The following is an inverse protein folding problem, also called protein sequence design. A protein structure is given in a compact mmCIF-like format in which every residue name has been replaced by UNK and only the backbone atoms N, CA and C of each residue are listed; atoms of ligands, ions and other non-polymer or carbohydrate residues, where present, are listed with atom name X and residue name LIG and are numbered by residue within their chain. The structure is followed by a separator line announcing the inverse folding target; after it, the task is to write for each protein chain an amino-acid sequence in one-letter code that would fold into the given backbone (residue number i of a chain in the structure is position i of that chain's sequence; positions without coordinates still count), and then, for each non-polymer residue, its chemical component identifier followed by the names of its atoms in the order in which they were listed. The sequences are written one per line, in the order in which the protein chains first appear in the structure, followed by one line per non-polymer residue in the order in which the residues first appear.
data_IF_716064868958
#
_entry.id   IF_716064868958
#
_cell.length_a   1.000
_cell.length_b   1.000
_cell.length_c   1.000
_cell.angle_alpha   90.00
_cell.angle_beta   90.00
_cell.angle_gamma   90.00
#
_symmetry.space_group_name_H-M   'P 1'
#
loop_
_entity.id
_entity.type
_entity.pdbx_description
1 polymer ?
#
# COMPACT_ATOMS: atom_id res chain seq x y z
N UNK A 1 -2.77 -7.86 15.07
CA UNK A 1 -2.78 -7.40 13.50
C UNK A 1 -2.01 -8.39 12.57
N UNK A 2 -2.10 -8.43 11.31
CA UNK A 2 -1.28 -9.06 10.61
C UNK A 2 -0.25 -8.06 9.74
N UNK A 3 1.18 -8.37 9.89
CA UNK A 3 1.96 -7.43 8.97
C UNK A 3 2.64 -8.20 8.28
N UNK A 4 3.18 -7.75 6.59
CA UNK A 4 3.40 -6.37 6.27
C UNK A 4 1.99 -5.93 5.97
N UNK A 5 2.27 -4.68 5.90
CA UNK A 5 1.06 -3.80 4.96
C UNK A 5 1.45 -3.37 4.22
N UNK A 6 0.34 -2.47 3.16
CA UNK A 6 0.70 -1.64 1.96
C UNK A 6 -0.14 -0.57 2.60
N UNK A 7 0.33 0.62 2.81
CA UNK A 7 -0.17 1.92 2.99
C UNK A 7 0.00 2.77 1.91
N UNK A 8 -1.46 3.17 0.91
CA UNK A 8 -1.88 4.00 -0.02
C UNK A 8 -2.55 5.55 0.66
N UNK A 9 -1.56 6.26 0.42
CA UNK A 9 -2.03 7.78 0.14
C UNK A 9 -1.82 8.37 -0.10
N UNK A 10 -2.12 9.44 -0.74
CA UNK A 10 -1.87 10.85 -2.05
C UNK A 10 -1.29 10.36 -3.09
N UNK A 11 -1.53 9.04 -4.13
CA UNK A 11 -1.36 8.14 -4.77
C UNK A 11 0.23 7.76 -4.89
N UNK A 12 0.58 7.67 -3.48
CA UNK A 12 1.77 6.73 -3.48
C UNK A 12 1.89 5.66 -2.43
N UNK A 13 2.76 4.58 -2.41
CA UNK A 13 2.36 3.47 -1.32
C UNK A 13 3.74 3.46 -0.58
N UNK A 14 3.34 3.13 0.86
CA UNK A 14 4.77 3.11 1.32
C UNK A 14 4.53 1.26 2.16
N UNK A 15 5.40 0.83 2.78
CA UNK A 15 5.42 -0.12 3.29
C UNK A 15 5.78 -0.36 4.75
N UNK A 16 4.73 -0.84 5.50
CA UNK A 16 4.86 -1.17 6.65
C UNK A 16 5.29 -2.81 7.30
N UNK A 17 6.68 -2.87 7.63
CA UNK A 17 6.16 -4.41 7.88
C UNK A 17 6.27 -4.69 9.50
N UNK A 18 6.37 -3.18 10.12
CA UNK A 18 6.44 -3.99 11.76
C UNK A 18 5.02 -2.70 12.13
N UNK A 19 4.25 -2.48 13.26
CA UNK A 19 3.27 -1.67 13.41
C UNK A 19 3.77 -0.30 13.71
N UNK A 20 5.44 0.37 14.43
CA UNK A 20 5.68 1.42 14.75
C UNK A 20 6.04 1.75 13.54
N UNK A 21 6.07 1.49 12.09
CA UNK A 21 6.01 2.06 11.23
C UNK A 21 5.12 2.81 10.80
N UNK A 22 3.58 2.23 10.62
CA UNK A 22 2.55 2.83 10.57
C UNK A 22 2.66 4.09 11.65
N UNK A 23 2.92 4.36 12.66
CA UNK A 23 2.16 5.21 13.71
C UNK A 23 3.23 6.13 13.22
N UNK A 24 4.74 5.60 12.87
CA UNK A 24 5.54 6.56 12.16
C UNK A 24 5.08 7.49 10.47
N UNK A 25 4.54 6.47 9.93
CA UNK A 25 4.01 7.36 8.75
C UNK A 25 3.11 8.34 9.41
N UNK A 26 2.05 8.16 9.71
CA UNK A 26 1.22 8.92 10.51
C UNK A 26 1.12 10.11 11.89
N UNK A 27 2.97 10.14 12.11
CA UNK A 27 3.02 10.85 13.58
C UNK A 27 2.20 11.76 12.86
N UNK A 28 2.62 12.88 12.30
CA UNK A 28 2.52 14.62 11.42
C UNK A 28 1.54 14.73 10.73
N UNK A 29 0.46 13.55 10.58
CA UNK A 29 -0.85 13.37 9.68
C UNK A 29 -1.58 13.94 10.89
N UNK A 30 -2.68 15.17 10.23
CA UNK A 30 -3.96 15.41 11.08
C UNK A 30 -4.59 14.29 10.54
N UNK A 31 -6.50 14.59 11.27
CA UNK A 31 -7.36 13.59 11.16
C UNK A 31 -7.85 13.89 9.95
N UNK A 32 -7.85 14.79 8.95
CA UNK A 32 -8.69 14.53 7.78
C UNK A 32 -7.77 13.86 6.76
N UNK A 33 -6.16 14.30 7.09
CA UNK A 33 -4.79 13.05 6.24
C UNK A 33 -5.23 11.86 6.61
N UNK A 34 -5.40 11.41 7.64
CA UNK A 34 -5.45 9.83 8.39
C UNK A 34 -6.88 9.09 7.54
N UNK A 35 -8.02 10.17 7.37
CA UNK A 35 -9.27 9.59 7.17
C UNK A 35 -9.14 8.84 5.45
N UNK A 36 -8.06 9.48 4.79
CA UNK A 36 -7.89 9.78 3.49
C UNK A 36 -7.03 8.18 3.37
N UNK A 37 -6.23 7.49 4.26
CA UNK A 37 -5.32 6.65 4.15
C UNK A 37 -6.14 5.24 3.68
N UNK A 38 -5.55 4.60 3.18
CA UNK A 38 -6.22 3.12 2.54
C UNK A 38 -4.82 2.15 3.31
N UNK A 39 -5.36 1.19 3.87
CA UNK A 39 -4.43 0.12 4.67
C UNK A 39 -4.91 -1.16 3.38
N UNK A 40 -4.33 -1.93 2.71
CA UNK A 40 -4.24 -2.84 2.27
C UNK A 40 -3.21 -3.89 2.99
N UNK A 41 -4.07 -4.74 3.79
CA UNK A 41 -3.75 -5.49 4.69
C UNK A 41 -2.90 -6.95 3.98
N UNK A 42 -2.31 -7.83 4.84
CA UNK A 42 -1.89 -9.03 4.24
C UNK A 42 -2.81 -10.09 4.58
N UNK A 43 -4.31 -9.80 4.44
CA UNK A 43 -4.92 -10.90 4.11
C UNK A 43 -6.27 -10.58 3.01
N UNK A 44 -5.21 -9.23 2.09
CA UNK A 44 -5.41 -8.70 1.00
C UNK A 44 -6.62 -8.11 0.74
N UNK A 45 -7.15 -7.20 2.46
CA UNK A 45 -8.37 -6.68 2.29
C UNK A 45 -7.81 -5.14 1.86
N UNK A 46 -8.96 -4.63 1.91
CA UNK A 46 -8.51 -2.98 1.88
C UNK A 46 -9.52 -2.31 3.33
N UNK A 47 -8.53 -1.54 4.20
CA UNK A 47 -9.47 -1.38 5.70
C UNK A 47 -8.98 0.51 5.40
N UNK A 48 -9.27 1.30 6.71
CA UNK A 48 -8.87 2.75 6.75
C UNK A 48 -7.89 1.55 8.27
N UNK A 49 -7.00 3.11 8.81
CA UNK A 49 -6.16 2.58 10.41
C UNK A 49 -6.68 1.76 11.09
N UNK A 50 -7.52 1.87 11.25
CA UNK A 50 -8.75 1.68 12.61
C UNK A 50 -9.18 0.21 12.01
N UNK A 51 -8.85 -0.26 10.54
CA UNK A 51 -9.22 -1.38 10.45
C UNK A 51 -10.78 -2.10 9.79
N UNK A 52 -11.57 -0.94 9.48
CA UNK A 52 -13.04 -0.58 9.42
C UNK A 52 -12.55 -1.40 7.70
N UNK A 53 -13.83 -1.79 6.96
CA UNK A 53 -13.55 -2.09 5.59
C UNK A 53 -13.48 -0.69 5.20
N UNK A 54 -12.59 -1.04 3.83
CA UNK A 54 -12.45 0.65 2.51
C UNK A 54 -12.73 -0.13 1.21
N UNK A 55 -13.20 0.84 0.42
CA UNK A 55 -13.65 0.68 -0.57
C UNK A 55 -12.06 0.24 -1.72
N UNK A 56 -12.07 -0.76 -1.93
CA UNK A 56 -10.85 -0.94 -3.25
C UNK A 56 -10.90 -0.07 -4.40
N UNK A 57 -9.23 0.11 -4.22
CA UNK A 57 -8.70 0.90 -5.33
C UNK A 57 -8.72 -0.38 -6.83
N UNK A 58 -9.08 0.58 -7.63
CA UNK A 58 -8.63 -0.57 -8.86
C UNK A 58 -7.39 -1.30 -9.11
N UNK A 59 -7.65 -2.25 -10.11
CA UNK A 59 -6.46 -3.44 -10.49
C UNK A 59 -5.35 -2.76 -11.12
N UNK A 60 -5.74 -1.34 -11.79
CA UNK A 60 -5.07 -0.58 -12.30
C UNK A 60 -4.03 0.35 -11.84
N UNK A 61 -4.82 1.22 -10.97
CA UNK A 61 -4.56 1.66 -9.87
C UNK A 61 -3.61 1.30 -8.62
N UNK A 62 -3.32 0.03 -8.53
CA UNK A 62 -2.94 -0.52 -7.39
C UNK A 62 -1.57 -1.19 -8.55
N UNK A 63 -1.67 -1.31 -9.67
CA UNK A 63 -0.48 -1.91 -10.38
C UNK A 63 0.62 -0.27 -10.89
N UNK A 64 -0.56 1.07 -11.24
CA UNK A 64 0.30 2.19 -11.18
C UNK A 64 1.02 2.49 -9.62
N UNK A 65 0.53 2.51 -8.83
CA UNK A 65 0.89 2.96 -7.57
C UNK A 65 2.76 2.12 -7.26
N UNK A 66 2.06 0.35 -7.24
CA UNK A 66 3.16 -0.49 -7.37
C UNK A 66 4.70 -0.42 -8.06
N UNK A 67 4.09 -0.07 -9.26
CA UNK A 67 5.28 0.46 -10.57
C UNK A 67 5.84 1.93 -9.92
N UNK A 68 5.26 2.74 -9.60
CA UNK A 68 6.21 4.47 -9.30
C UNK A 68 6.55 3.96 -7.76
N UNK A 69 6.12 3.36 -6.88
CA UNK A 69 6.90 2.83 -5.81
C UNK A 69 8.62 1.85 -6.09
N UNK A 70 8.38 0.67 -6.79
CA UNK A 70 9.46 -0.04 -7.50
C UNK A 70 10.48 0.76 -8.51
N UNK A 71 10.07 1.56 -8.97
CA UNK A 71 10.67 2.51 -9.97
C UNK A 71 11.24 3.36 -8.37
N UNK A 72 11.36 4.14 -8.17
CA UNK A 72 12.14 4.54 -6.73
C UNK A 72 12.48 4.04 -5.99
N UNK A 73 12.48 2.69 -5.72
CA UNK A 73 13.40 1.24 -5.16
C UNK A 73 14.70 1.19 -6.25
N UNK A 74 14.57 1.47 -7.86
CA UNK A 74 15.36 1.20 -9.12
C UNK A 74 15.28 0.45 -9.42
N UNK A 75 14.41 0.08 -9.60
CA UNK A 75 13.61 -1.66 -10.41
C UNK A 75 13.36 -0.82 -11.78
N UNK A 76 13.82 -1.88 -12.84
CA UNK A 76 13.29 -1.23 -14.24
C UNK A 76 12.30 -2.34 -15.39
N UNK A 77 12.34 -2.18 -16.21
CA UNK A 77 11.30 -2.72 -16.98
C UNK A 77 9.55 -3.24 -16.36
N UNK A 78 9.24 -2.20 -15.78
CA UNK A 78 7.79 -2.78 -15.12
C UNK A 78 6.52 -2.39 -16.26
N UNK A 79 7.36 -1.85 -17.61
CA UNK A 79 6.11 -1.48 -18.43
C UNK A 79 5.31 -2.72 -18.99
N UNK A 80 5.28 -4.36 -18.28
CA UNK A 80 4.71 -5.41 -18.72
C UNK A 80 3.41 -5.55 -17.58
N UNK A 81 3.44 -4.90 -16.76
CA UNK A 81 2.68 -4.70 -15.49
C UNK A 81 1.31 -3.53 -15.47
N UNK A 82 0.31 -4.30 -16.35
CA UNK A 82 -0.84 -3.22 -16.53
C UNK A 82 -1.49 -3.15 -15.11
N UNK A 83 -1.95 -4.43 -14.45
CA UNK A 83 -3.03 -4.73 -13.43
C UNK A 83 -2.84 -5.36 -12.32
N UNK A 84 -3.03 -5.49 -11.00
CA UNK A 84 -2.18 -6.20 -10.37
C UNK A 84 -3.78 -6.95 -9.00
N UNK A 85 -3.65 -7.71 -8.52
CA UNK A 85 -4.43 -7.97 -7.42
C UNK A 85 -3.62 -7.89 -6.41
N UNK A 86 -4.24 -7.70 -5.01
CA UNK A 86 -3.66 -7.51 -3.91
C UNK A 86 -2.70 -8.38 -3.51
N UNK A 87 -2.59 -9.73 -3.62
CA UNK A 87 -1.85 -10.56 -3.30
C UNK A 87 -0.63 -10.65 -4.78
N UNK A 88 -0.47 -10.64 -5.89
CA UNK A 88 0.78 -10.08 -6.73
C UNK A 88 1.05 -8.88 -6.35
N UNK A 89 0.38 -7.58 -5.83
CA UNK A 89 1.13 -6.87 -5.32
C UNK A 89 2.33 -7.15 -4.02
N UNK A 90 1.79 -7.70 -3.23
CA UNK A 90 2.24 -8.17 -1.69
C UNK A 90 3.39 -9.05 -2.46
N UNK A 91 3.38 -10.02 -3.60
CA UNK A 91 4.37 -10.78 -3.64
C UNK A 91 5.71 -9.58 -4.40
N UNK A 92 5.56 -8.59 -4.97
CA UNK A 92 6.12 -8.07 -5.49
C UNK A 92 7.23 -7.41 -5.01
N UNK A 93 6.03 -6.88 -3.79
CA UNK A 93 6.86 -5.42 -2.57
C UNK A 93 7.48 -6.45 -2.01
N UNK A 94 6.80 -7.45 -1.21
CA UNK A 94 7.90 -8.07 0.12
C UNK A 94 8.51 -9.18 -0.85
N UNK A 95 9.98 -8.88 -0.89
CA UNK A 95 10.72 -10.27 -1.39
C UNK A 95 11.62 -10.27 -0.26
N UNK A 96 11.28 -11.92 0.24
CA UNK A 96 12.43 -12.58 1.52
C UNK A 96 13.87 -12.27 0.98
#
# INVERSE_FOLDING_TARGET
MSYPKIIIYNNEIELAEQPDEVDDFVYAMDELQKSRIIILDSKYSYTTLSGEPKTAISAIELADLVKDYLLKEGQCCLSKIKQLTPEQAFALLIID
#
